data_IF_868619490957
#
_entry.id   IF_868619490957
#
_cell.length_a   1.000
_cell.length_b   1.000
_cell.length_c   1.000
_cell.angle_alpha   90.00
_cell.angle_beta   90.00
_cell.angle_gamma   90.00
#
_symmetry.space_group_name_H-M   'P 1'
#
loop_
_entity.id
_entity.type
_entity.pdbx_description
1 polymer ?
#
# COMPACT_ATOMS: atom_id res chain seq x y z
N UNK A 1 -15.93 -3.06 20.55
CA UNK A 1 -14.50 -3.61 20.66
C UNK A 1 -13.88 -2.08 20.99
N UNK A 2 -13.27 -1.56 21.52
CA UNK A 2 -12.88 -0.30 21.45
C UNK A 2 -10.70 -0.04 20.92
N UNK A 3 -10.81 -1.25 20.89
CA UNK A 3 -8.94 -1.66 20.25
C UNK A 3 -9.29 -2.71 19.55
N UNK A 4 -7.93 -2.93 18.50
CA UNK A 4 -7.49 -4.03 17.45
C UNK A 4 -5.98 -3.91 17.52
N UNK A 5 -5.97 -5.21 18.82
CA UNK A 5 -3.85 -5.22 18.93
C UNK A 5 -3.80 -6.42 18.01
N UNK A 6 -2.05 -6.15 17.94
CA UNK A 6 -1.40 -7.00 17.07
C UNK A 6 -1.98 -7.49 15.85
N UNK A 7 -2.18 -7.02 15.12
CA UNK A 7 -2.19 -7.22 13.94
C UNK A 7 -1.43 -6.73 13.08
N UNK A 8 -1.43 -7.46 11.54
CA UNK A 8 -0.37 -7.26 10.67
C UNK A 8 -0.38 -6.08 9.88
N UNK A 9 0.59 -4.90 9.75
CA UNK A 9 0.11 -4.34 8.54
C UNK A 9 1.54 -3.82 7.70
N UNK A 10 0.96 -3.18 6.65
CA UNK A 10 2.11 -3.45 5.53
C UNK A 10 2.36 -1.70 5.21
N UNK A 11 3.84 -1.18 5.79
CA UNK A 11 3.82 0.31 5.31
C UNK A 11 5.13 0.52 4.04
N UNK A 12 4.82 1.12 3.69
CA UNK A 12 5.39 1.09 2.14
C UNK A 12 5.71 0.28 1.39
N UNK A 13 6.53 -0.39 0.31
CA UNK A 13 6.46 -1.07 -0.72
C UNK A 13 6.49 -2.43 -0.23
N UNK A 14 7.04 -2.83 1.09
CA UNK A 14 7.31 -4.29 1.33
C UNK A 14 7.39 -4.50 2.99
N UNK A 15 7.11 -3.55 3.67
CA UNK A 15 7.42 -3.42 4.93
C UNK A 15 6.15 -4.07 6.24
N UNK A 16 6.43 -5.35 6.23
CA UNK A 16 5.63 -6.09 7.61
C UNK A 16 6.07 -5.82 8.75
N UNK A 17 4.82 -5.00 9.54
CA UNK A 17 4.47 -4.69 11.06
C UNK A 17 3.38 -5.01 11.58
N UNK A 18 4.06 -4.70 13.32
CA UNK A 18 2.90 -5.30 14.12
C UNK A 18 2.64 -3.96 14.28
N UNK A 19 1.03 -3.86 14.10
CA UNK A 19 0.26 -2.58 14.62
C UNK A 19 -0.76 -3.08 16.05
N UNK A 20 -1.36 -1.94 16.04
CA UNK A 20 -2.29 -2.13 17.15
C UNK A 20 -3.37 -0.60 17.39
N UNK A 21 -4.29 -0.46 16.90
CA UNK A 21 -4.99 0.56 16.86
C UNK A 21 -6.37 0.90 18.04
N UNK A 22 -6.08 1.83 18.62
CA UNK A 22 -7.06 2.03 19.68
C UNK A 22 -7.95 3.48 19.52
N UNK A 23 -9.50 3.12 19.55
CA UNK A 23 -10.61 3.72 19.10
C UNK A 23 -11.10 4.77 20.01
N UNK A 24 -10.49 5.87 19.84
CA UNK A 24 -10.91 7.26 21.16
C UNK A 24 -11.99 7.57 20.91
N UNK A 25 -13.29 7.22 21.76
CA UNK A 25 -14.29 7.58 21.60
C UNK A 25 -15.22 8.90 22.42
N UNK A 26 -15.99 9.40 22.02
CA UNK A 26 -17.21 10.29 23.15
C UNK A 26 -18.06 9.97 22.97
N UNK A 27 -18.72 9.08 24.24
CA UNK A 27 -19.98 8.06 23.91
C UNK A 27 -20.05 6.99 22.95
N UNK A 28 -21.27 7.87 21.84
CA UNK A 28 -20.91 6.65 21.06
C UNK A 28 -20.39 6.70 19.75
N UNK A 29 -19.68 8.35 19.48
CA UNK A 29 -18.87 8.78 18.74
C UNK A 29 -17.40 8.45 18.73
N UNK A 30 -17.27 8.04 17.36
CA UNK A 30 -15.52 7.65 17.13
C UNK A 30 -14.81 9.37 16.88
N UNK A 31 -14.17 9.81 17.77
CA UNK A 31 -13.34 10.88 17.83
C UNK A 31 -11.93 10.97 17.09
N UNK A 32 -11.27 9.95 17.75
CA UNK A 32 -9.56 9.51 17.20
C UNK A 32 -9.20 8.25 16.77
N UNK A 33 -8.65 7.96 16.24
CA UNK A 33 -7.72 6.51 16.62
C UNK A 33 -6.23 7.07 16.56
N UNK A 34 -5.75 5.73 17.67
CA UNK A 34 -4.29 6.13 18.31
C UNK A 34 -3.80 4.60 17.81
N UNK A 35 -3.07 4.73 16.76
CA UNK A 35 -2.00 3.75 16.36
C UNK A 35 -0.39 3.38 16.80
N UNK A 36 -0.44 2.23 17.30
CA UNK A 36 0.98 1.66 17.73
C UNK A 36 1.67 0.74 16.38
N UNK A 37 2.63 1.32 16.07
CA UNK A 37 3.32 0.55 14.69
C UNK A 37 4.24 0.33 15.37
N UNK A 38 4.86 -1.54 15.25
CA UNK A 38 6.41 -1.94 15.86
C UNK A 38 6.71 -3.10 14.49
N UNK A 39 7.92 -2.33 14.42
CA UNK A 39 8.72 -2.75 13.17
C UNK A 39 9.88 -4.43 13.72
N UNK A 40 9.43 -5.50 13.47
CA UNK A 40 9.62 -6.34 14.36
C UNK A 40 11.30 -7.60 13.08
N UNK A 41 10.92 -6.51 12.05
CA UNK A 41 11.91 -7.19 10.76
C UNK A 41 13.77 -8.14 11.40
N UNK A 42 13.78 -6.73 11.92
CA UNK A 42 15.32 -7.15 12.27
C UNK A 42 15.41 -8.48 13.78
N UNK A 43 14.35 -8.54 14.46
CA UNK A 43 14.26 -9.49 15.26
C UNK A 43 13.60 -11.00 15.11
N UNK A 44 13.27 -10.64 13.99
CA UNK A 44 12.46 -11.74 13.15
C UNK A 44 13.87 -12.38 12.69
N UNK A 45 14.47 -12.13 11.68
CA UNK A 45 15.78 -11.88 11.12
C UNK A 45 16.90 -12.59 11.90
N UNK A 46 16.87 -12.02 13.11
CA UNK A 46 17.88 -12.75 13.80
C UNK A 46 17.28 -14.25 14.30
N UNK A 47 16.02 -14.19 14.73
CA UNK A 47 15.56 -15.84 15.21
C UNK A 47 15.64 -16.78 14.15
N UNK A 48 15.52 -16.16 13.26
CA UNK A 48 15.55 -16.68 11.33
C UNK A 48 17.21 -17.53 12.10
N UNK A 49 18.03 -17.09 11.44
CA UNK A 49 19.18 -17.12 11.38
C UNK A 49 19.65 -17.82 12.63
N UNK A 50 19.41 -17.32 14.30
CA UNK A 50 19.62 -18.69 15.30
C UNK A 50 18.81 -20.01 15.02
N UNK A 51 18.02 -20.26 14.64
CA UNK A 51 17.24 -21.28 14.36
C UNK A 51 18.04 -22.27 13.07
N UNK A 52 18.68 -21.03 11.90
CA UNK A 52 19.55 -21.61 10.90
C UNK A 52 20.64 -22.48 10.88
N UNK A 53 21.45 -21.74 12.06
CA UNK A 53 22.85 -21.97 12.48
C UNK A 53 22.73 -23.42 13.36
N UNK A 54 21.78 -23.66 14.83
CA UNK A 54 21.72 -24.35 15.09
C UNK A 54 21.09 -25.85 14.15
N UNK A 55 20.87 -26.17 13.68
CA UNK A 55 20.42 -27.10 12.25
C UNK A 55 19.40 -27.61 13.12
N UNK A 56 17.75 -26.49 13.99
CA UNK A 56 16.97 -27.32 14.40
C UNK A 56 16.41 -27.14 13.42
N UNK A 57 16.00 -28.51 12.57
CA UNK A 57 15.54 -28.64 11.26
C UNK A 57 14.75 -29.11 11.59
N UNK A 58 13.38 -28.87 12.86
CA UNK A 58 12.21 -29.43 12.79
C UNK A 58 11.28 -28.04 13.82
N UNK A 59 11.96 -27.29 13.58
CA UNK A 59 10.94 -25.72 14.21
C UNK A 59 10.39 -25.20 13.51
N UNK A 60 10.71 -26.19 11.35
CA UNK A 60 9.96 -25.49 10.72
C UNK A 60 8.32 -25.07 10.85
N UNK A 61 7.73 -25.62 11.43
CA UNK A 61 6.56 -25.34 12.31
C UNK A 61 6.38 -24.45 13.28
N UNK A 62 7.15 -23.73 13.84
CA UNK A 62 6.94 -22.49 14.59
C UNK A 62 7.33 -21.28 13.79
N UNK A 63 7.77 -22.08 12.60
CA UNK A 63 8.21 -20.08 12.08
C UNK A 63 6.89 -20.29 10.52
N UNK A 64 6.65 -21.34 10.34
CA UNK A 64 5.02 -21.54 9.34
C UNK A 64 3.62 -20.82 10.34
N UNK A 65 3.82 -21.16 11.79
CA UNK A 65 2.85 -20.47 12.44
C UNK A 65 3.38 -18.66 12.88
N UNK A 66 4.16 -18.30 12.35
CA UNK A 66 4.48 -16.88 11.81
C UNK A 66 4.01 -16.25 10.61
N UNK A 67 3.26 -17.35 9.67
CA UNK A 67 2.67 -16.90 8.43
C UNK A 67 1.36 -17.71 8.52
N UNK A 68 0.31 -16.91 8.42
CA UNK A 68 -1.26 -17.45 7.84
C UNK A 68 -2.00 -18.06 9.35
N UNK A 69 -2.71 -17.22 10.15
CA UNK A 69 -3.87 -17.34 10.10
C UNK A 69 -4.28 -16.67 11.37
N UNK A 70 -4.46 -15.08 11.00
CA UNK A 70 -4.64 -13.97 11.40
C UNK A 70 -6.00 -13.48 10.72
N UNK A 71 -7.66 -13.57 10.80
CA UNK A 71 -8.54 -12.96 9.90
C UNK A 71 -8.71 -11.49 9.73
N UNK A 72 -7.54 -10.66 9.98
CA UNK A 72 -7.30 -9.21 10.11
C UNK A 72 -5.80 -8.94 9.70
N UNK A 73 -5.61 -9.42 8.35
CA UNK A 73 -4.48 -8.07 7.48
C UNK A 73 -5.39 -7.53 7.46
N UNK A 74 -5.12 -6.04 7.77
CA UNK A 74 -5.62 -5.03 7.34
C UNK A 74 -4.94 -4.93 6.15
N UNK A 75 -5.18 -5.22 4.80
CA UNK A 75 -4.51 -4.83 3.53
C UNK A 75 -4.98 -3.31 3.75
N UNK A 76 -3.89 -2.60 3.82
CA UNK A 76 -3.59 -0.92 3.19
C UNK A 76 -3.78 -1.02 2.18
N UNK A 77 -4.70 -1.46 1.36
CA UNK A 77 -4.85 -1.08 -0.12
C UNK A 77 -3.44 -0.20 -0.85
N UNK A 78 -2.34 0.02 -1.00
CA UNK A 78 -1.93 1.03 -1.29
C UNK A 78 -2.48 2.11 -2.26
N UNK A 79 -2.56 3.17 -1.32
CA UNK A 79 -3.70 4.58 -1.64
C UNK A 79 -2.97 4.71 -3.20
N UNK A 80 -4.50 4.76 -3.91
CA UNK A 80 -3.72 5.19 -5.47
C UNK A 80 -2.69 6.16 -5.35
N UNK A 81 -2.78 7.44 -4.67
CA UNK A 81 -1.47 8.19 -4.22
C UNK A 81 -0.31 7.77 -4.18
N UNK A 82 -0.28 6.63 -2.94
CA UNK A 82 1.15 5.89 -3.15
C UNK A 82 1.87 4.68 -4.38
N UNK A 83 0.72 4.36 -5.52
CA UNK A 83 1.51 3.85 -6.22
C UNK A 83 1.56 4.87 -7.75
N UNK A 84 0.76 5.92 -7.52
CA UNK A 84 1.22 7.24 -8.34
C UNK A 84 2.47 7.73 -7.76
N UNK A 85 2.75 7.75 -6.29
CA UNK A 85 4.07 8.94 -5.81
C UNK A 85 5.49 7.37 -6.78
N UNK A 86 5.02 5.90 -6.71
CA UNK A 86 6.19 5.25 -6.98
C UNK A 86 6.05 4.84 -8.64
N UNK A 87 5.50 5.74 -9.43
CA UNK A 87 5.24 5.63 -11.02
C UNK A 87 5.67 6.78 -11.37
N UNK A 88 6.54 7.88 -10.42
CA UNK A 88 6.21 9.05 -10.95
C UNK A 88 7.73 9.47 -10.15
N UNK A 89 8.59 9.70 -10.82
CA UNK A 89 10.06 10.87 -10.18
C UNK A 89 9.46 11.44 -9.27
N UNK A 90 10.01 11.51 -8.02
CA UNK A 90 9.55 12.67 -6.87
C UNK A 90 9.93 13.79 -7.07
N UNK A 91 10.49 14.36 -8.12
CA UNK A 91 10.60 15.62 -9.19
C UNK A 91 9.50 16.16 -9.57
N UNK A 92 8.51 15.42 -9.99
CA UNK A 92 7.35 16.16 -10.68
C UNK A 92 6.14 16.21 -9.27
N UNK A 93 6.42 15.72 -8.23
CA UNK A 93 5.60 15.96 -6.89
C UNK A 93 6.15 17.09 -6.58
N UNK A 94 7.32 18.13 -6.60
CA UNK A 94 7.20 19.29 -6.02
C UNK A 94 7.36 20.59 -7.01
N UNK A 95 7.25 20.68 -8.17
CA UNK A 95 7.45 21.70 -9.45
C UNK A 95 6.24 22.34 -10.13
N UNK A 96 6.38 23.56 -10.32
CA UNK A 96 5.02 24.05 -10.73
C UNK A 96 4.99 23.76 -12.71
N UNK A 97 5.53 22.30 -12.74
CA UNK A 97 5.86 21.85 -14.23
C UNK A 97 4.23 21.32 -14.54
N UNK A 98 4.00 21.67 -15.54
CA UNK A 98 2.83 20.59 -16.24
C UNK A 98 3.56 19.61 -16.92
N UNK A 99 3.25 18.37 -16.67
CA UNK A 99 3.55 16.91 -17.65
C UNK A 99 2.83 17.01 -19.48
N UNK A 100 3.82 17.02 -20.22
CA UNK A 100 4.00 17.15 -21.45
C UNK A 100 2.77 15.91 -21.54
N UNK A 101 1.94 16.20 -23.14
CA UNK A 101 0.69 14.90 -23.56
C UNK A 101 1.50 13.73 -23.22
N UNK A 102 2.71 13.45 -23.83
CA UNK A 102 3.14 12.18 -24.17
C UNK A 102 3.48 11.47 -22.77
N UNK A 103 3.98 12.47 -22.26
CA UNK A 103 4.48 11.89 -20.16
C UNK A 103 3.27 11.79 -19.84
N UNK A 104 2.00 12.16 -19.78
CA UNK A 104 0.82 11.78 -19.38
C UNK A 104 0.23 10.61 -20.24
N UNK A 105 0.28 10.48 -21.23
CA UNK A 105 -0.22 9.72 -21.74
C UNK A 105 0.95 7.76 -21.18
N UNK A 106 1.99 8.09 -21.74
CA UNK A 106 3.27 7.12 -20.71
C UNK A 106 2.49 6.45 -19.14
N UNK A 107 2.37 8.02 -18.17
CA UNK A 107 1.99 7.43 -16.90
C UNK A 107 0.39 6.92 -16.94
N UNK A 108 -0.54 7.39 -17.67
CA UNK A 108 -1.90 6.44 -17.79
C UNK A 108 -1.55 5.32 -18.48
N UNK A 109 -0.65 4.47 -19.33
CA UNK A 109 -0.12 3.90 -19.78
C UNK A 109 0.69 2.50 -18.38
N UNK A 110 1.88 3.23 -17.66
CA UNK A 110 2.37 2.35 -16.78
C UNK A 110 1.10 2.34 -15.28
N UNK A 111 0.48 3.15 -15.12
CA UNK A 111 -0.94 2.89 -13.96
C UNK A 111 -2.09 1.75 -14.42
N UNK A 112 -1.82 1.55 -15.75
CA UNK A 112 -2.62 0.63 -16.46
C UNK A 112 -2.26 -0.56 -16.23
N UNK A 113 -1.17 -0.93 -16.62
CA UNK A 113 -0.07 -1.96 -16.66
C UNK A 113 -0.37 -3.08 -15.58
N UNK A 114 -0.16 -1.90 -14.04
CA UNK A 114 0.20 -2.00 -12.60
C UNK A 114 -1.68 -2.69 -12.24
N UNK A 115 -2.69 -2.02 -12.98
CA UNK A 115 -4.02 -2.76 -12.61
C UNK A 115 -4.45 -1.38 -11.92
N UNK A 116 -4.27 -0.48 -11.51
CA UNK A 116 -4.74 0.75 -11.17
C UNK A 116 -6.54 0.67 -11.37
N UNK A 117 -7.24 0.76 -12.68
CA UNK A 117 -8.48 1.38 -13.05
C UNK A 117 -9.27 0.27 -12.84
N UNK A 118 -8.64 -0.59 -11.98
CA UNK A 118 -9.49 -2.14 -11.70
C UNK A 118 -9.90 -1.66 -10.07
N UNK A 119 -9.51 -0.80 -9.51
CA UNK A 119 -10.33 -0.36 -8.38
C UNK A 119 -11.67 0.95 -8.80
N UNK A 120 -12.21 0.75 -8.38
CA UNK A 120 -13.74 1.12 -8.30
C UNK A 120 -13.02 3.06 -7.98
N UNK A 121 -13.27 3.58 -8.66
CA UNK A 121 -13.34 4.98 -8.02
C UNK A 121 -11.55 5.48 -8.44
N UNK A 122 -10.62 4.94 -9.43
CA UNK A 122 -9.28 5.18 -9.32
C UNK A 122 -9.81 6.04 -10.12
N UNK A 123 -10.23 6.38 -11.49
CA UNK A 123 -10.61 7.51 -12.61
C UNK A 123 -10.22 8.92 -11.97
N UNK A 124 -11.24 9.61 -11.10
CA UNK A 124 -11.27 10.76 -10.14
C UNK A 124 -9.56 10.82 -9.59
N UNK A 125 -9.31 9.76 -8.69
CA UNK A 125 -7.85 10.28 -8.36
C UNK A 125 -6.87 10.69 -9.25
N UNK A 126 -6.57 9.88 -10.41
CA UNK A 126 -5.59 9.66 -11.28
C UNK A 126 -6.15 11.16 -12.25
N UNK A 127 -6.74 11.48 -12.56
CA UNK A 127 -7.42 12.75 -13.24
C UNK A 127 -7.06 13.86 -12.26
N UNK A 128 -7.70 13.87 -10.76
CA UNK A 128 -7.01 15.05 -10.66
C UNK A 128 -5.22 14.80 -9.90
N UNK A 129 -4.68 14.08 -10.05
CA UNK A 129 -3.38 14.06 -9.96
C UNK A 129 -2.39 14.82 -10.99
N UNK A 130 -2.96 14.16 -12.12
CA UNK A 130 -2.31 14.40 -13.11
C UNK A 130 -3.04 15.60 -13.97
N UNK A 131 -3.51 16.67 -13.44
CA UNK A 131 -4.13 17.42 -13.24
C UNK A 131 -5.17 17.71 -14.89
N UNK A 132 -6.03 16.64 -15.03
CA UNK A 132 -6.75 16.59 -16.51
C UNK A 132 -7.93 16.06 -16.57
N UNK A 133 -8.93 16.35 -17.00
CA UNK A 133 -10.38 15.98 -17.07
C UNK A 133 -10.91 14.28 -17.09
N UNK A 134 -11.58 13.96 -16.08
CA UNK A 134 -11.75 12.24 -16.15
C UNK A 134 -12.03 11.82 -17.68
N UNK A 135 -13.02 12.91 -18.59
CA UNK A 135 -12.54 12.22 -20.29
C UNK A 135 -11.42 11.93 -20.37
N UNK A 136 -10.61 12.61 -20.10
CA UNK A 136 -9.61 12.70 -21.14
C UNK A 136 -8.59 11.61 -20.42
N UNK A 137 -8.53 10.93 -19.16
CA UNK A 137 -7.86 9.51 -18.69
C UNK A 137 -8.77 8.39 -19.91
N UNK A 138 -10.16 8.64 -19.42
CA UNK A 138 -10.96 7.24 -20.12
C UNK A 138 -10.13 7.67 -22.10
N UNK A 139 -9.93 8.39 -22.19
CA UNK A 139 -9.69 8.63 -24.32
C UNK A 139 -8.07 7.90 -23.98
N UNK A 140 -7.27 8.40 -22.84
CA UNK A 140 -6.11 7.75 -22.77
C UNK A 140 -5.98 6.24 -22.63
N UNK A 141 -6.60 5.53 -21.53
CA UNK A 141 -7.42 4.20 -21.80
C UNK A 141 -7.91 3.54 -22.90
N UNK A 142 -8.28 4.55 -23.61
CA UNK A 142 -8.53 3.79 -24.70
C UNK A 142 -8.05 3.45 -26.14
N UNK A 143 -7.32 4.51 -25.77
CA UNK A 143 -6.28 4.23 -27.01
C UNK A 143 -4.82 3.06 -26.48
N UNK A 144 -4.88 2.86 -25.73
CA UNK A 144 -3.59 1.52 -24.68
C UNK A 144 -4.44 0.97 -24.98
N UNK A 145 -5.82 0.59 -25.14
CA UNK A 145 -6.67 -0.63 -25.22
C UNK A 145 -6.70 -0.87 -27.05
N UNK A 146 -6.66 -0.39 -27.72
CA UNK A 146 -6.56 -0.04 -28.87
C UNK A 146 -4.92 -1.03 -29.69
N UNK A 147 -4.06 -1.24 -29.08
CA UNK A 147 -3.04 -2.29 -29.15
C UNK A 147 -2.32 -3.21 -28.48
#
# INVERSE_FOLDING_TARGET
MDFLCDYKALVGQSKLIRGSTFFIKHGDDLVGILCINHDTSIMRDIVCKIIDLEKIGDMGAFLDKCEFNSPSVETLSPSIEDILAQSVDASYLNSKYQLSIEQKEELVGKLYEKGIFNIKGAVPIVAKFLKISEPSVYRYLKNLKQH
#
